data_IF_815831342358
#
_entry.id   IF_815831342358
#
_cell.length_a   1.000
_cell.length_b   1.000
_cell.length_c   1.000
_cell.angle_alpha   90.00
_cell.angle_beta   90.00
_cell.angle_gamma   90.00
#
_symmetry.space_group_name_H-M   'P 1'
#
loop_
_entity.id
_entity.type
_entity.pdbx_description
1 polymer ?
2 non-polymer ?
3 water ?
#
# COMPACT_ATOMS: atom_id res chain seq x y z
N UNK A 1 -5.25 -1.29 -22.04
CA UNK A 1 -4.33 -1.37 -20.87
C UNK A 1 -4.53 -2.71 -20.16
N UNK A 2 -3.42 -3.33 -19.78
CA UNK A 2 -3.45 -4.61 -19.08
C UNK A 2 -2.92 -4.40 -17.67
N UNK A 3 -3.60 -4.97 -16.69
CA UNK A 3 -3.21 -4.83 -15.29
C UNK A 3 -2.97 -6.17 -14.59
N UNK A 4 -2.23 -6.12 -13.49
CA UNK A 4 -1.92 -7.32 -12.73
C UNK A 4 -3.15 -7.92 -12.08
N UNK A 5 -3.12 -9.24 -11.92
CA UNK A 5 -4.21 -9.99 -11.31
C UNK A 5 -3.88 -10.22 -9.83
N UNK A 6 -4.88 -10.09 -8.94
CA UNK A 6 -4.63 -10.31 -7.51
C UNK A 6 -4.16 -11.75 -7.37
N UNK A 7 -3.28 -12.02 -6.42
CA UNK A 7 -2.72 -13.36 -6.27
C UNK A 7 -2.16 -13.52 -4.86
N UNK A 8 -2.38 -14.68 -4.24
CA UNK A 8 -1.88 -14.93 -2.89
C UNK A 8 -0.45 -15.44 -2.91
N UNK A 9 0.29 -15.18 -1.83
CA UNK A 9 1.68 -15.60 -1.71
C UNK A 9 1.82 -17.09 -1.43
N UNK A 10 2.87 -17.70 -1.98
CA UNK A 10 3.12 -19.11 -1.76
C UNK A 10 3.87 -19.23 -0.43
N UNK A 11 4.02 -20.46 0.06
CA UNK A 11 4.72 -20.70 1.32
C UNK A 11 6.13 -20.11 1.33
N UNK A 12 6.90 -20.36 0.27
CA UNK A 12 8.27 -19.86 0.20
C UNK A 12 8.33 -18.33 0.14
N UNK A 13 7.40 -17.73 -0.60
CA UNK A 13 7.37 -16.27 -0.71
C UNK A 13 7.07 -15.64 0.65
N UNK A 14 6.10 -16.21 1.35
CA UNK A 14 5.72 -15.69 2.66
C UNK A 14 6.83 -15.90 3.69
N UNK A 15 7.53 -17.02 3.58
CA UNK A 15 8.61 -17.33 4.51
C UNK A 15 9.71 -16.29 4.40
N UNK A 16 9.90 -15.76 3.19
CA UNK A 16 10.92 -14.75 2.94
C UNK A 16 10.68 -13.41 3.63
N UNK A 17 9.43 -13.16 4.00
CA UNK A 17 9.06 -11.90 4.65
C UNK A 17 9.21 -11.90 6.17
N UNK A 18 9.42 -13.09 6.73
CA UNK A 18 9.58 -13.28 8.18
C UNK A 18 10.51 -12.33 8.93
N UNK A 19 11.73 -12.10 8.43
CA UNK A 19 12.63 -11.19 9.15
C UNK A 19 12.19 -9.72 9.24
N UNK A 20 11.21 -9.33 8.43
CA UNK A 20 10.75 -7.94 8.41
C UNK A 20 9.45 -7.67 9.16
N UNK A 21 8.60 -8.67 9.28
CA UNK A 21 7.30 -8.52 9.93
C UNK A 21 7.25 -7.73 11.24
N UNK A 22 8.16 -8.01 12.17
CA UNK A 22 8.15 -7.31 13.45
C UNK A 22 8.64 -5.87 13.37
N UNK A 23 9.10 -5.47 12.19
CA UNK A 23 9.62 -4.12 12.01
C UNK A 23 8.63 -3.18 11.34
N UNK A 24 7.45 -3.69 11.02
CA UNK A 24 6.42 -2.88 10.37
C UNK A 24 5.86 -1.88 11.37
N UNK A 25 5.72 -0.63 10.94
CA UNK A 25 5.21 0.43 11.80
C UNK A 25 3.78 0.85 11.43
N UNK A 26 2.92 0.96 12.43
CA UNK A 26 1.53 1.36 12.20
C UNK A 26 1.32 2.74 12.82
N UNK A 27 0.88 3.69 12.01
CA UNK A 27 0.69 5.04 12.49
C UNK A 27 -0.60 5.17 13.27
N UNK A 28 -0.69 6.21 14.11
CA UNK A 28 -1.93 6.38 14.85
C UNK A 28 -2.99 6.74 13.81
N UNK A 29 -4.25 6.58 14.18
CA UNK A 29 -5.34 6.88 13.27
C UNK A 29 -5.71 8.35 13.33
N UNK A 30 -6.09 8.90 12.18
CA UNK A 30 -6.54 10.28 12.06
C UNK A 30 -7.83 10.19 11.26
N UNK A 31 -8.66 11.22 11.27
CA UNK A 31 -9.90 11.13 10.54
C UNK A 31 -10.51 12.44 10.11
N UNK A 32 -11.52 12.34 9.25
CA UNK A 32 -12.27 13.49 8.79
C UNK A 32 -13.74 13.20 9.07
N UNK A 33 -14.62 13.76 8.26
CA UNK A 33 -16.06 13.59 8.45
C UNK A 33 -16.57 12.15 8.32
N UNK A 34 -16.21 11.48 7.24
CA UNK A 34 -16.72 10.13 7.02
C UNK A 34 -15.72 8.98 7.03
N UNK A 35 -14.43 9.29 7.14
CA UNK A 35 -13.41 8.24 7.12
C UNK A 35 -12.32 8.38 8.16
N UNK A 36 -11.83 7.20 8.52
CA UNK A 36 -10.68 7.04 9.38
C UNK A 36 -9.50 6.71 8.49
N UNK A 37 -8.32 7.17 8.83
CA UNK A 37 -7.16 6.87 8.00
C UNK A 37 -5.98 6.46 8.87
N UNK A 38 -4.98 5.87 8.22
CA UNK A 38 -3.74 5.50 8.88
C UNK A 38 -2.80 5.09 7.75
N UNK A 39 -1.51 5.12 8.01
CA UNK A 39 -0.56 4.70 7.00
C UNK A 39 0.37 3.67 7.65
N UNK A 40 0.84 2.72 6.86
CA UNK A 40 1.72 1.66 7.33
C UNK A 40 3.08 1.84 6.67
N UNK A 41 4.14 1.81 7.46
CA UNK A 41 5.49 1.97 6.92
C UNK A 41 6.31 0.70 7.02
N UNK A 42 6.60 0.10 5.87
CA UNK A 42 7.39 -1.12 5.81
C UNK A 42 8.87 -0.78 5.80
N UNK A 43 9.70 -1.68 6.35
CA UNK A 43 11.14 -1.39 6.32
C UNK A 43 11.51 -1.45 4.84
N UNK A 44 12.33 -0.51 4.38
CA UNK A 44 12.72 -0.47 2.97
C UNK A 44 13.30 -1.78 2.44
N UNK A 45 14.02 -2.51 3.29
CA UNK A 45 14.62 -3.79 2.90
C UNK A 45 13.55 -4.81 2.50
N UNK A 46 12.36 -4.68 3.08
CA UNK A 46 11.26 -5.59 2.81
C UNK A 46 10.76 -5.54 1.37
N UNK A 47 10.82 -4.37 0.74
CA UNK A 47 10.35 -4.22 -0.63
C UNK A 47 11.08 -5.13 -1.62
N UNK A 48 12.37 -5.36 -1.39
CA UNK A 48 13.18 -6.23 -2.25
C UNK A 48 12.78 -7.70 -2.13
N UNK A 49 12.03 -8.03 -1.08
CA UNK A 49 11.59 -9.40 -0.83
C UNK A 49 10.17 -9.68 -1.32
N UNK A 50 9.44 -8.62 -1.62
CA UNK A 50 8.06 -8.75 -2.09
C UNK A 50 8.07 -9.12 -3.57
N UNK A 51 7.17 -10.02 -4.00
CA UNK A 51 7.08 -10.44 -5.41
C UNK A 51 6.87 -9.25 -6.35
N UNK A 52 7.62 -9.23 -7.45
CA UNK A 52 7.52 -8.14 -8.41
C UNK A 52 6.12 -7.85 -8.96
N UNK A 53 5.28 -8.88 -9.03
CA UNK A 53 3.92 -8.70 -9.54
C UNK A 53 2.98 -7.97 -8.58
N UNK A 54 3.50 -7.61 -7.41
CA UNK A 54 2.73 -6.88 -6.41
C UNK A 54 2.94 -5.38 -6.62
N UNK A 55 3.88 -5.04 -7.51
CA UNK A 55 4.19 -3.65 -7.81
C UNK A 55 3.54 -3.19 -9.10
N UNK A 56 3.23 -1.91 -9.13
CA UNK A 56 2.74 -1.28 -10.33
C UNK A 56 3.96 -0.72 -11.04
N UNK A 57 4.26 -1.21 -12.24
CA UNK A 57 5.48 -0.83 -12.95
C UNK A 57 5.44 0.64 -13.38
N UNK A 58 4.23 1.16 -13.59
CA UNK A 58 4.07 2.55 -14.01
C UNK A 58 4.29 3.55 -12.88
N UNK A 59 3.93 3.17 -11.67
CA UNK A 59 4.07 4.06 -10.53
C UNK A 59 5.28 3.77 -9.65
N UNK A 60 5.76 2.53 -9.70
CA UNK A 60 6.90 2.14 -8.88
C UNK A 60 6.46 1.74 -7.48
N UNK A 61 5.20 2.02 -7.17
CA UNK A 61 4.64 1.69 -5.87
C UNK A 61 3.90 0.35 -5.95
N UNK A 62 3.40 -0.12 -4.81
CA UNK A 62 2.63 -1.35 -4.77
C UNK A 62 1.28 -1.06 -5.39
N UNK A 63 0.70 -2.03 -6.08
CA UNK A 63 -0.61 -1.84 -6.66
C UNK A 63 -1.61 -1.96 -5.52
N UNK A 64 -2.83 -1.49 -5.74
CA UNK A 64 -3.86 -1.56 -4.70
C UNK A 64 -4.10 -3.02 -4.39
N UNK A 65 -3.79 -3.40 -3.16
CA UNK A 65 -3.94 -4.78 -2.74
C UNK A 65 -5.28 -5.00 -2.07
N UNK A 66 -5.84 -6.18 -2.31
CA UNK A 66 -7.10 -6.57 -1.69
C UNK A 66 -6.75 -6.98 -0.26
N UNK A 67 -7.75 -7.05 0.62
CA UNK A 67 -7.51 -7.40 2.01
C UNK A 67 -6.65 -8.66 2.20
N UNK A 68 -7.01 -9.74 1.52
CA UNK A 68 -6.26 -10.99 1.62
C UNK A 68 -4.81 -10.83 1.21
N UNK A 69 -4.56 -9.90 0.30
CA UNK A 69 -3.21 -9.64 -0.19
C UNK A 69 -2.36 -8.90 0.82
N UNK A 70 -2.87 -7.79 1.38
CA UNK A 70 -2.04 -7.08 2.35
C UNK A 70 -1.89 -7.82 3.69
N UNK A 71 -2.92 -8.56 4.11
CA UNK A 71 -2.82 -9.32 5.35
C UNK A 71 -1.80 -10.43 5.08
N UNK A 72 -1.80 -10.93 3.85
CA UNK A 72 -0.87 -11.98 3.46
C UNK A 72 0.59 -11.53 3.49
N UNK A 73 0.81 -10.22 3.43
CA UNK A 73 2.17 -9.69 3.48
C UNK A 73 2.68 -9.59 4.90
N UNK A 74 1.80 -9.83 5.87
CA UNK A 74 2.20 -9.75 7.27
C UNK A 74 1.69 -8.48 7.93
N UNK A 75 0.90 -7.70 7.19
CA UNK A 75 0.32 -6.46 7.72
C UNK A 75 -0.93 -6.84 8.52
N UNK A 76 -0.94 -6.48 9.80
CA UNK A 76 -2.08 -6.80 10.65
C UNK A 76 -2.74 -5.54 11.16
N UNK A 77 -4.05 -5.45 10.96
CA UNK A 77 -4.85 -4.31 11.39
C UNK A 77 -6.22 -4.86 11.76
N UNK A 78 -7.06 -4.02 12.35
CA UNK A 78 -8.41 -4.43 12.71
C UNK A 78 -9.27 -4.56 11.44
N UNK A 79 -10.58 -4.61 11.60
CA UNK A 79 -11.46 -4.75 10.45
C UNK A 79 -11.89 -3.43 9.81
N UNK A 80 -12.22 -3.48 8.52
CA UNK A 80 -12.70 -2.30 7.81
C UNK A 80 -11.74 -1.56 6.91
N UNK A 81 -10.45 -1.66 7.20
CA UNK A 81 -9.44 -0.97 6.42
C UNK A 81 -9.34 -1.40 4.96
N UNK A 82 -9.18 -0.41 4.09
CA UNK A 82 -9.03 -0.66 2.66
C UNK A 82 -7.85 0.17 2.19
N UNK A 83 -7.01 -0.43 1.36
CA UNK A 83 -5.85 0.26 0.83
C UNK A 83 -6.31 1.24 -0.24
N UNK A 84 -5.66 2.40 -0.28
CA UNK A 84 -5.99 3.40 -1.29
C UNK A 84 -4.72 4.09 -1.73
N UNK A 85 -4.80 4.82 -2.84
CA UNK A 85 -3.65 5.51 -3.36
C UNK A 85 -3.97 6.95 -3.73
N UNK A 86 -2.94 7.78 -3.71
CA UNK A 86 -3.07 9.18 -4.05
C UNK A 86 -3.00 9.23 -5.58
N UNK A 87 -3.80 10.08 -6.19
CA UNK A 87 -3.78 10.17 -7.63
C UNK A 87 -3.12 11.46 -8.14
N UNK A 88 -1.95 11.30 -8.74
CA UNK A 88 -1.20 12.42 -9.28
C UNK A 88 -1.64 12.74 -10.70
N UNK A 89 -1.86 14.03 -11.00
CA UNK A 89 -2.29 14.41 -12.35
C UNK A 89 -1.20 14.20 -13.40
N UNK A 90 -1.62 13.89 -14.62
CA UNK A 90 -0.71 13.70 -15.75
C UNK A 90 0.08 15.00 -15.90
N UNK A 91 1.29 14.94 -16.49
CA UNK A 91 2.12 16.14 -16.68
C UNK A 91 1.53 17.36 -17.37
N UNK A 92 0.47 17.18 -18.14
CA UNK A 92 -0.14 18.33 -18.82
C UNK A 92 -1.20 19.04 -17.98
N UNK A 93 -1.44 18.54 -16.76
CA UNK A 93 -2.43 19.16 -15.88
C UNK A 93 -1.72 19.82 -14.72
N UNK A 94 -1.97 21.11 -14.53
CA UNK A 94 -1.36 21.87 -13.45
C UNK A 94 -2.42 22.28 -12.43
N UNK A 95 -2.04 22.23 -11.16
CA UNK A 95 -2.95 22.56 -10.08
C UNK A 95 -2.60 23.89 -9.45
N UNK A 96 -3.61 24.70 -9.16
CA UNK A 96 -3.41 26.01 -8.55
C UNK A 96 -4.42 26.18 -7.44
N UNK A 97 -4.09 27.04 -6.49
CA UNK A 97 -4.99 27.32 -5.38
C UNK A 97 -4.68 28.70 -4.86
N UNK A 98 -5.64 29.30 -4.17
CA UNK A 98 -5.44 30.61 -3.56
C UNK A 98 -6.30 30.73 -2.32
N UNK A 99 -5.81 31.48 -1.34
CA UNK A 99 -6.54 31.67 -0.10
C UNK A 99 -7.82 32.46 -0.30
N UNK A 100 -8.88 32.04 0.37
CA UNK A 100 -10.15 32.73 0.28
C UNK A 100 -10.14 33.85 1.32
N UNK A 101 -10.76 34.98 0.98
CA UNK A 101 -10.85 36.11 1.90
C UNK A 101 -12.31 36.48 2.14
X LIG B 1 -9.41 17.71 -5.77
X LIG B 1 -8.08 17.67 -6.47
X LIG B 1 -9.19 17.32 -8.65
X LIG B 1 -9.55 16.79 -10.13
X LIG B 1 -8.36 16.39 -10.85
X LIG B 1 -7.26 15.95 -9.94
X LIG B 1 -6.12 15.48 -10.79
X LIG B 1 -6.82 15.20 -12.24
X LIG B 1 -8.35 15.69 -12.03
X LIG B 1 -7.64 17.87 -11.34
X LIG B 1 -7.52 19.10 -6.84
X LIG B 1 -9.90 16.46 -5.09
X LIG B 1 -8.91 15.78 -4.26
X LIG B 1 -7.62 15.58 -5.09
X LIG B 1 -7.10 16.96 -5.59
X LIG B 1 -5.85 16.77 -6.26
X LIG B 1 -5.87 15.96 -7.52
X LIG B 1 -6.83 16.60 -8.67
X LIG B 1 -8.17 16.79 -7.72
X LIG B 1 -9.03 16.10 -13.36
X LIG B 1 -10.52 16.32 -13.38
X LIG B 1 -8.62 15.11 -14.47
X LIG B 1 -9.22 15.39 -15.74
X LIG B 1 -9.33 14.43 -3.67
X LIG B 1 -6.35 14.77 -7.36
X LIG B 1 -10.04 15.71 -9.89
#
# INVERSE_FOLDING_TARGET
SKSGVPRLLTASERERLEPFIDQIHYSPRYADDEYEYRHVMLPKAMLKAIPTDYFNPETGTLRILQEEEWRGLGITQSLGWEMYEVHVPEPHILLFKREKDYQMK
CPS C1 C2 C3 C4 C5 C6 C7 C8 C9 C10 C11 C12 C13 C14 C15 C16 C17 C18 C19 C20 C21 C22 C23 O2 O3 O4
#
